data_IF_717956441799
#
_entry.id   IF_717956441799
#
_cell.length_a   1.000
_cell.length_b   1.000
_cell.length_c   1.000
_cell.angle_alpha   90.00
_cell.angle_beta   90.00
_cell.angle_gamma   90.00
#
_symmetry.space_group_name_H-M   'P 1'
#
loop_
_entity.id
_entity.type
_entity.pdbx_description
1 polymer ?
#
# COMPACT_ATOMS: atom_id res chain seq x y z
N UNK A 1 -31.59 49.44 26.22
CA UNK A 1 -30.84 49.10 24.77
C UNK A 1 -30.97 47.35 25.20
N UNK A 2 -31.54 46.62 24.47
CA UNK A 2 -31.92 45.35 23.44
C UNK A 2 -30.66 44.60 23.04
N UNK A 3 -29.73 44.12 22.71
CA UNK A 3 -29.04 43.38 22.23
C UNK A 3 -29.18 42.30 21.63
N UNK A 4 -29.61 43.00 20.08
CA UNK A 4 -30.22 41.79 19.24
C UNK A 4 -29.47 41.51 18.90
N UNK A 5 -28.62 39.70 18.86
CA UNK A 5 -27.55 39.30 18.86
C UNK A 5 -28.06 38.20 17.33
N UNK A 6 -27.08 38.72 16.42
CA UNK A 6 -27.80 37.66 14.87
C UNK A 6 -27.46 36.50 15.28
N UNK A 7 -28.58 35.38 14.97
CA UNK A 7 -27.90 33.77 15.13
C UNK A 7 -28.56 33.32 13.90
N UNK A 8 -27.53 32.19 13.78
CA UNK A 8 -27.88 31.20 12.49
C UNK A 8 -28.65 30.38 12.57
N UNK A 9 -29.68 29.65 11.92
CA UNK A 9 -30.06 28.43 12.24
C UNK A 9 -29.08 27.56 11.26
N UNK A 10 -28.86 27.00 12.56
CA UNK A 10 -27.72 25.88 11.56
C UNK A 10 -28.37 24.79 11.53
N UNK A 11 -28.73 23.41 10.40
CA UNK A 11 -29.53 22.62 10.13
C UNK A 11 -28.14 21.26 9.81
N UNK A 12 -28.37 20.19 10.66
CA UNK A 12 -27.72 19.45 9.99
C UNK A 12 -28.34 18.51 9.64
N UNK A 13 -27.40 17.57 8.34
CA UNK A 13 -27.96 16.94 7.67
C UNK A 13 -27.09 15.48 7.41
N UNK A 14 -27.00 14.35 7.89
CA UNK A 14 -26.71 13.17 7.61
C UNK A 14 -26.02 12.83 6.22
N UNK A 15 -24.92 12.76 5.58
CA UNK A 15 -24.54 12.46 3.89
C UNK A 15 -25.06 11.24 3.59
N UNK A 16 -25.20 10.26 4.66
CA UNK A 16 -25.46 8.61 4.11
C UNK A 16 -27.09 8.78 3.23
N UNK A 17 -27.95 9.25 4.33
CA UNK A 17 -29.52 8.81 3.82
C UNK A 17 -30.01 9.71 3.34
N UNK A 18 -29.49 11.66 3.40
CA UNK A 18 -30.07 12.97 3.54
C UNK A 18 -31.05 13.04 4.57
N UNK A 19 -31.22 12.22 5.76
CA UNK A 19 -31.95 12.55 7.19
C UNK A 19 -31.34 13.85 8.05
N UNK A 20 -31.96 14.96 8.64
CA UNK A 20 -32.17 15.85 9.06
C UNK A 20 -31.86 14.55 10.97
N UNK A 21 -30.33 15.44 11.05
CA UNK A 21 -29.83 15.23 12.68
C UNK A 21 -30.47 16.09 13.44
N UNK A 22 -30.82 17.59 12.90
CA UNK A 22 -31.65 18.48 13.98
C UNK A 22 -30.86 19.72 13.44
N UNK A 23 -31.35 20.93 14.19
CA UNK A 23 -31.03 22.08 13.91
C UNK A 23 -31.07 23.04 15.33
N UNK A 24 -30.05 23.92 15.35
CA UNK A 24 -29.84 24.69 16.29
C UNK A 24 -29.53 25.87 15.89
N UNK A 25 -29.75 26.80 17.01
CA UNK A 25 -29.84 28.24 17.13
C UNK A 25 -28.18 29.00 17.30
N UNK A 26 -27.32 29.00 16.51
CA UNK A 26 -25.88 29.39 16.93
C UNK A 26 -25.40 31.12 17.02
N UNK A 27 -24.49 31.80 17.17
CA UNK A 27 -24.19 33.57 17.05
C UNK A 27 -23.18 32.93 15.99
N UNK A 28 -22.69 34.24 15.31
CA UNK A 28 -21.94 33.84 14.51
C UNK A 28 -20.40 33.39 14.87
N UNK A 29 -19.90 33.79 15.59
CA UNK A 29 -18.47 33.75 16.76
C UNK A 29 -18.39 32.34 16.79
N UNK A 30 -19.45 31.37 17.44
CA UNK A 30 -19.16 30.07 17.68
C UNK A 30 -18.93 29.04 16.15
N UNK A 31 -19.03 29.72 14.82
CA UNK A 31 -18.65 28.94 13.72
C UNK A 31 -17.90 29.42 13.36
N UNK A 32 -17.03 28.30 12.55
CA UNK A 32 -15.44 28.65 12.10
C UNK A 32 -15.91 29.82 10.93
N UNK A 33 -14.62 30.93 10.46
CA UNK A 33 -14.77 31.60 9.12
C UNK A 33 -15.44 31.20 7.76
N UNK A 34 -14.78 29.89 7.47
CA UNK A 34 -15.01 29.16 6.76
C UNK A 34 -15.19 27.11 6.80
N UNK A 35 -15.74 26.85 6.40
CA UNK A 35 -16.20 25.32 6.37
C UNK A 35 -15.15 24.23 5.04
N UNK A 36 -14.13 25.30 4.31
CA UNK A 36 -13.28 25.20 3.67
C UNK A 36 -12.44 24.39 3.79
N UNK A 37 -11.99 24.29 4.79
CA UNK A 37 -11.26 23.62 6.39
C UNK A 37 -11.97 22.58 6.77
N UNK A 38 -11.32 21.15 6.66
CA UNK A 38 -11.30 19.48 7.47
C UNK A 38 -12.16 20.29 8.95
N UNK A 39 -13.56 19.89 9.12
CA UNK A 39 -13.77 20.24 10.29
C UNK A 39 -14.46 19.15 11.22
N UNK A 40 -14.70 18.89 12.28
CA UNK A 40 -14.82 18.28 13.30
C UNK A 40 -15.87 18.66 13.97
N UNK A 41 -16.99 18.68 14.19
CA UNK A 41 -18.04 18.52 15.45
C UNK A 41 -18.35 17.72 16.04
N UNK A 42 -18.44 17.78 17.49
CA UNK A 42 -19.12 16.77 18.46
C UNK A 42 -20.47 16.98 18.63
N UNK A 43 -20.92 16.23 18.45
CA UNK A 43 -23.03 16.20 18.39
C UNK A 43 -23.14 15.08 19.33
N UNK A 44 -23.63 14.91 20.53
CA UNK A 44 -23.42 14.10 21.37
C UNK A 44 -22.58 13.37 21.90
N UNK A 45 -22.67 12.13 22.05
CA UNK A 45 -21.80 11.39 22.15
C UNK A 45 -20.72 11.02 21.05
N UNK A 46 -21.26 11.38 19.60
CA UNK A 46 -20.52 11.39 18.62
C UNK A 46 -19.50 12.60 18.03
N UNK A 47 -18.36 11.96 17.24
CA UNK A 47 -17.82 13.28 16.65
C UNK A 47 -18.32 13.06 15.04
N UNK A 48 -18.99 14.14 13.63
CA UNK A 48 -19.05 13.97 12.86
C UNK A 48 -18.15 14.91 11.79
N UNK A 49 -17.61 14.79 11.11
CA UNK A 49 -17.31 15.37 10.05
C UNK A 49 -17.72 15.99 8.82
N UNK A 50 -17.23 17.79 8.60
CA UNK A 50 -18.17 18.39 7.86
C UNK A 50 -17.85 17.73 6.45
N UNK A 51 -18.66 17.27 6.05
CA UNK A 51 -18.22 17.03 4.26
C UNK A 51 -19.09 17.69 3.40
N UNK A 52 -19.27 18.47 3.74
CA UNK A 52 -20.23 20.18 2.59
C UNK A 52 -21.02 21.26 3.77
N UNK A 53 -20.95 22.41 3.45
CA UNK A 53 -21.76 23.77 4.18
C UNK A 53 -22.43 24.52 3.00
N UNK A 54 -23.56 24.93 3.39
CA UNK A 54 -24.27 25.67 2.51
C UNK A 54 -24.79 27.07 3.26
N UNK A 55 -24.44 27.79 3.57
CA UNK A 55 -23.26 28.60 2.32
C UNK A 55 -22.40 28.09 3.12
N UNK A 56 -20.92 28.49 2.33
CA UNK A 56 -19.70 27.80 2.79
C UNK A 56 -18.93 28.97 3.66
N UNK A 57 -18.97 30.25 3.65
CA UNK A 57 -18.61 31.14 4.53
C UNK A 57 -19.56 31.86 5.44
N UNK A 58 -18.74 32.53 6.65
CA UNK A 58 -19.47 32.85 8.10
C UNK A 58 -20.08 34.62 7.19
N UNK A 59 -19.26 34.96 6.14
CA UNK A 59 -20.20 36.46 5.74
C UNK A 59 -21.48 36.05 5.02
N UNK A 60 -21.76 34.79 4.19
CA UNK A 60 -22.60 34.31 3.88
C UNK A 60 -24.06 33.86 4.49
N UNK A 61 -22.93 33.26 5.16
CA UNK A 61 -24.36 32.51 6.12
C UNK A 61 -25.02 33.60 7.14
N UNK A 62 -24.41 34.56 7.25
CA UNK A 62 -24.51 35.54 8.18
C UNK A 62 -25.60 36.49 7.73
N UNK A 63 -25.49 36.29 6.34
CA UNK A 63 -26.38 37.54 5.77
C UNK A 63 -28.14 36.69 5.30
N UNK A 64 -27.76 35.44 4.97
CA UNK A 64 -29.06 34.65 4.67
C UNK A 64 -29.41 34.31 5.90
N UNK A 65 -28.48 34.34 7.48
CA UNK A 65 -29.34 33.80 8.81
C UNK A 65 -29.45 32.27 8.92
N UNK A 66 -29.06 31.47 7.76
CA UNK A 66 -29.31 30.03 7.55
C UNK A 66 -27.70 29.43 7.13
N UNK A 67 -27.48 27.88 7.71
CA UNK A 67 -26.39 27.29 7.31
C UNK A 67 -26.91 26.08 7.37
N UNK A 68 -26.91 25.31 6.17
CA UNK A 68 -26.94 23.42 5.95
C UNK A 68 -25.71 23.11 6.45
N UNK A 69 -25.21 21.85 7.01
CA UNK A 69 -23.91 21.54 7.19
C UNK A 69 -24.29 19.78 6.79
N UNK A 70 -23.94 19.19 5.57
CA UNK A 70 -23.92 17.66 6.08
C UNK A 70 -22.79 16.92 6.27
N UNK A 71 -23.01 16.34 7.09
CA UNK A 71 -22.18 15.78 8.26
C UNK A 71 -22.06 14.29 7.73
N UNK A 72 -21.47 13.69 8.25
CA UNK A 72 -20.28 12.20 8.13
C UNK A 72 -19.80 11.23 9.79
N UNK A 73 -20.51 10.54 10.29
CA UNK A 73 -20.23 10.19 11.47
C UNK A 73 -18.37 9.69 11.47
N UNK A 74 -18.33 9.64 12.29
CA UNK A 74 -16.67 9.61 12.71
C UNK A 74 -16.85 8.71 13.44
N UNK A 75 -16.89 7.17 12.82
CA UNK A 75 -17.20 5.91 13.46
C UNK A 75 -15.23 5.31 14.06
N UNK A 76 -15.26 5.46 15.12
CA UNK A 76 -13.96 5.58 16.26
C UNK A 76 -14.17 3.62 16.31
N UNK A 77 -13.28 3.41 15.37
CA UNK A 77 -12.64 1.73 15.14
C UNK A 77 -11.57 1.42 16.28
N UNK A 78 -12.46 0.65 17.36
CA UNK A 78 -10.97 0.19 18.31
C UNK A 78 -10.07 -0.50 17.28
N UNK A 79 -8.83 0.28 17.50
CA UNK A 79 -7.21 -0.05 16.67
C UNK A 79 -6.82 -1.58 17.20
N UNK A 80 -7.54 -2.16 18.66
CA UNK A 80 -7.25 -3.64 18.55
C UNK A 80 -7.86 -4.58 17.43
N UNK A 81 -9.27 -3.87 17.19
CA UNK A 81 -10.20 -4.72 15.90
C UNK A 81 -9.82 -4.50 14.60
N UNK A 82 -8.47 -3.87 14.35
CA UNK A 82 -7.85 -3.58 12.95
C UNK A 82 -7.63 -4.83 12.74
N UNK A 83 -7.38 -5.76 11.37
CA UNK A 83 -6.83 -6.71 11.28
C UNK A 83 -5.94 -6.54 9.91
N UNK A 84 -5.09 -7.01 10.19
CA UNK A 84 -3.29 -7.75 9.44
C UNK A 84 -4.05 -7.75 7.88
N UNK A 85 -3.52 -7.24 6.90
CA UNK A 85 -4.36 -7.05 5.28
C UNK A 85 -3.72 -8.18 4.84
N UNK A 86 -2.46 -8.59 5.32
CA UNK A 86 -1.29 -9.87 4.84
C UNK A 86 -0.96 -10.83 6.13
N UNK A 87 -0.83 -11.72 5.55
CA UNK A 87 -0.03 -12.71 6.46
C UNK A 87 0.99 -12.93 7.21
N UNK A 88 1.56 -12.24 6.66
CA UNK A 88 2.88 -11.67 6.18
C UNK A 88 3.59 -10.84 5.65
N UNK A 89 4.80 -9.74 6.50
CA UNK A 89 5.81 -9.01 6.26
C UNK A 89 7.18 -9.16 6.13
N UNK A 90 8.04 -8.20 5.12
CA UNK A 90 9.27 -8.89 5.87
C UNK A 90 10.01 -8.14 7.07
N UNK A 91 10.81 -7.96 7.67
CA UNK A 91 10.90 -7.46 8.71
C UNK A 91 11.63 -6.41 8.93
N UNK A 92 12.66 -5.81 7.23
CA UNK A 92 13.28 -4.94 7.15
C UNK A 92 12.50 -3.88 6.10
N UNK A 93 12.73 -2.61 5.90
CA UNK A 93 12.65 -2.01 5.05
C UNK A 93 14.30 -1.80 4.38
N UNK A 94 14.28 -1.16 2.88
CA UNK A 94 15.56 -0.94 3.01
C UNK A 94 15.27 0.55 3.05
N UNK A 95 16.59 1.33 3.47
CA UNK A 95 16.68 3.20 3.57
C UNK A 95 16.62 3.54 2.22
N UNK A 96 15.67 4.87 2.52
CA UNK A 96 15.33 5.73 1.83
C UNK A 96 16.92 6.23 1.99
N UNK A 97 17.52 7.16 1.15
CA UNK A 97 18.71 7.68 0.76
C UNK A 97 18.09 9.64 0.31
N UNK A 98 19.46 10.37 0.19
CA UNK A 98 18.97 11.61 -0.33
C UNK A 98 18.59 11.95 -1.84
N UNK A 99 18.09 11.27 -3.07
CA UNK A 99 18.05 10.92 -3.88
C UNK A 99 16.61 11.98 -4.10
N UNK A 100 16.05 12.87 -4.55
CA UNK A 100 14.64 13.24 -4.63
C UNK A 100 14.37 12.94 -5.68
N UNK A 101 13.08 12.62 -5.51
CA UNK A 101 12.19 11.46 -6.13
C UNK A 101 11.89 12.40 -7.45
N UNK A 102 11.67 11.95 -9.59
CA UNK A 102 11.75 12.45 -10.23
C UNK A 102 10.14 12.11 -10.70
N UNK A 103 9.50 11.66 -10.62
CA UNK A 103 7.80 11.08 -10.48
C UNK A 103 8.07 10.22 -11.76
N UNK A 104 8.94 9.35 -11.69
CA UNK A 104 9.31 7.81 -12.45
C UNK A 104 9.85 7.09 -12.02
N UNK A 105 10.01 6.48 -10.41
CA UNK A 105 9.78 5.74 -9.71
C UNK A 105 9.11 4.86 -9.67
N UNK A 106 9.19 3.50 -9.90
CA UNK A 106 8.31 2.42 -9.00
C UNK A 106 7.66 2.92 -7.59
N UNK A 107 6.47 3.37 -7.37
CA UNK A 107 6.32 3.46 -6.16
C UNK A 107 5.53 2.41 -6.05
N UNK A 108 5.93 1.98 -4.56
CA UNK A 108 4.92 0.86 -3.82
C UNK A 108 4.69 0.88 -2.48
N UNK A 109 3.67 0.37 -1.59
CA UNK A 109 3.09 -0.24 -0.57
C UNK A 109 4.40 -1.18 0.06
N UNK A 110 4.85 -0.33 1.54
CA UNK A 110 5.70 -0.68 2.56
C UNK A 110 5.53 -2.16 2.75
N UNK A 111 4.15 -2.50 2.76
CA UNK A 111 3.97 -4.01 3.38
C UNK A 111 3.66 -5.10 2.16
N UNK A 112 4.12 -4.19 0.92
CA UNK A 112 4.21 -5.63 -0.42
C UNK A 112 5.70 -5.77 -1.40
N UNK A 113 6.64 -5.13 -0.04
CA UNK A 113 8.02 -5.23 -0.32
C UNK A 113 8.09 -7.15 -0.09
N UNK A 114 9.15 -7.55 -0.63
CA UNK A 114 9.52 -8.49 -0.97
C UNK A 114 8.17 -9.85 -0.72
N UNK A 115 7.40 -9.75 -1.34
CA UNK A 115 6.36 -10.08 -0.91
C UNK A 115 6.22 -11.83 -2.52
N UNK A 116 6.84 -10.87 -3.54
CA UNK A 116 6.62 -12.00 -4.60
C UNK A 116 8.57 -11.65 -4.86
N UNK A 117 9.07 -12.76 -5.13
CA UNK A 117 10.30 -12.49 -5.46
C UNK A 117 11.10 -13.93 -5.74
N UNK A 118 12.21 -13.62 -6.81
CA UNK A 118 13.32 -14.18 -6.11
C UNK A 118 14.42 -14.79 -6.05
N UNK A 119 14.51 -16.08 -5.36
CA UNK A 119 15.47 -16.26 -3.91
C UNK A 119 16.58 -17.50 -4.35
N UNK A 120 17.76 -17.19 -4.06
CA UNK A 120 18.99 -18.64 -4.30
C UNK A 120 18.29 -20.10 -3.65
N UNK A 121 18.58 -20.68 -4.11
CA UNK A 121 17.97 -22.38 -3.83
C UNK A 121 18.87 -22.49 -2.44
N UNK A 122 20.07 -21.95 -2.20
CA UNK A 122 21.13 -22.50 -1.59
C UNK A 122 20.20 -22.07 0.14
N UNK A 123 19.06 -21.31 -0.07
CA UNK A 123 18.39 -20.68 1.42
C UNK A 123 16.79 -21.71 1.17
N UNK A 124 16.96 -22.86 0.44
CA UNK A 124 15.74 -23.31 0.55
C UNK A 124 15.39 -24.16 2.11
N UNK A 125 16.13 -24.07 2.71
CA UNK A 125 15.59 -24.58 4.62
C UNK A 125 15.08 -23.40 5.47
N UNK A 126 15.46 -22.06 5.00
CA UNK A 126 15.28 -20.75 5.44
C UNK A 126 13.86 -20.22 4.80
N UNK A 127 13.88 -20.56 3.48
CA UNK A 127 12.26 -20.29 2.84
C UNK A 127 11.57 -21.08 3.25
N UNK A 128 11.19 -22.92 3.90
CA UNK A 128 10.60 -23.42 4.12
C UNK A 128 10.25 -22.83 5.93
N UNK A 129 11.22 -22.89 6.30
CA UNK A 129 10.62 -22.14 7.95
C UNK A 129 9.88 -21.17 8.16
N UNK A 130 9.80 -20.20 7.21
CA UNK A 130 9.25 -18.66 7.24
C UNK A 130 7.79 -19.45 6.49
N UNK A 131 8.00 -20.39 5.48
CA UNK A 131 6.47 -20.51 4.81
C UNK A 131 6.03 -21.38 5.56
N UNK A 132 6.09 -22.09 6.62
CA UNK A 132 5.77 -23.11 8.05
C UNK A 132 4.87 -21.76 8.50
N UNK A 133 6.24 -20.77 8.76
CA UNK A 133 5.27 -19.91 9.96
C UNK A 133 3.96 -19.27 9.42
N UNK A 134 4.14 -18.81 8.29
CA UNK A 134 3.08 -18.20 7.21
C UNK A 134 1.62 -19.09 7.38
N UNK A 135 2.27 -20.23 7.19
CA UNK A 135 0.87 -21.09 7.01
C UNK A 135 0.45 -21.49 8.49
N UNK A 136 1.22 -21.11 9.48
CA UNK A 136 0.42 -21.12 11.11
C UNK A 136 -0.19 -19.70 11.03
N UNK A 137 0.15 -18.79 10.38
CA UNK A 137 -0.75 -17.74 10.80
C UNK A 137 -2.27 -18.06 9.66
N UNK A 138 -2.40 -18.70 8.81
CA UNK A 138 -2.86 -18.57 7.66
C UNK A 138 -4.09 -19.65 9.01
N UNK A 139 -3.73 -20.61 9.59
CA UNK A 139 -4.33 -21.35 9.66
C UNK A 139 -5.44 -20.89 11.28
N UNK A 140 -4.31 -20.18 12.12
CA UNK A 140 -4.70 -19.93 13.62
C UNK A 140 -5.41 -18.42 13.12
N UNK A 141 -5.17 -17.38 12.46
CA UNK A 141 -5.27 -16.33 12.76
C UNK A 141 -6.22 -15.40 11.93
N UNK A 142 -6.61 -16.50 10.43
CA UNK A 142 -7.44 -15.41 9.68
C UNK A 142 -8.92 -15.36 10.07
N UNK A 143 -9.52 -14.44 10.08
CA UNK A 143 -10.74 -13.79 10.18
C UNK A 143 -11.41 -13.11 9.10
N UNK A 144 -12.54 -13.73 9.06
CA UNK A 144 -13.18 -12.78 7.38
C UNK A 144 -12.46 -12.55 6.38
N UNK A 145 -11.84 -11.39 6.13
CA UNK A 145 -11.09 -10.90 5.09
C UNK A 145 -9.41 -10.66 5.25
N UNK A 146 -9.58 -10.47 6.66
CA UNK A 146 -7.64 -10.34 7.36
C UNK A 146 -7.40 -11.47 8.28
N UNK A 147 -6.31 -10.65 8.77
CA UNK A 147 -5.54 -11.71 10.32
C UNK A 147 -5.26 -10.58 11.23
N UNK A 148 -5.61 -11.90 12.36
CA UNK A 148 -5.05 -11.24 13.85
C UNK A 148 -3.67 -10.96 14.57
N UNK A 149 -2.83 -11.58 13.12
CA UNK A 149 -1.86 -11.34 14.27
C UNK A 149 -0.59 -11.23 12.55
N UNK A 150 0.38 -10.90 12.30
CA UNK A 150 1.17 -11.06 10.87
C UNK A 150 2.39 -11.92 11.56
N UNK A 151 2.99 -12.47 10.19
CA UNK A 151 4.30 -12.80 10.35
C UNK A 151 5.30 -12.21 10.08
N UNK A 152 6.62 -11.92 10.85
CA UNK A 152 7.35 -10.77 10.46
C UNK A 152 8.54 -11.82 10.29
N UNK A 153 8.62 -11.77 8.60
CA UNK A 153 10.10 -12.64 8.06
C UNK A 153 11.32 -11.87 8.30
N UNK A 154 12.41 -12.91 8.41
CA UNK A 154 13.64 -12.22 8.83
C UNK A 154 14.60 -12.92 8.10
N UNK A 155 14.27 -14.08 7.18
CA UNK A 155 14.92 -14.33 6.49
C UNK A 155 14.44 -15.01 5.10
N UNK A 156 15.09 -15.15 3.70
CA UNK A 156 16.59 -14.97 3.89
C UNK A 156 16.64 -12.86 3.98
N UNK A 157 17.75 -12.76 4.45
CA UNK A 157 18.30 -11.59 4.68
C UNK A 157 18.62 -10.83 3.81
N UNK A 158 19.73 -11.20 2.76
CA UNK A 158 20.12 -10.89 1.75
C UNK A 158 19.19 -12.48 0.83
N UNK A 159 18.08 -11.82 -0.29
CA UNK A 159 17.85 -13.22 -1.20
C UNK A 159 18.47 -13.55 -2.13
N UNK A 160 19.40 -12.96 -2.67
CA UNK A 160 20.55 -13.63 -3.90
C UNK A 160 21.90 -13.80 -3.62
N UNK A 161 22.27 -15.27 -3.04
CA UNK A 161 23.62 -15.28 -3.21
C UNK A 161 23.73 -15.91 -4.69
N UNK A 162 24.49 -14.39 -5.03
CA UNK A 162 25.07 -14.90 -6.23
C UNK A 162 25.74 -14.11 -6.52
N UNK A 163 26.10 -13.94 -7.82
CA UNK A 163 26.68 -12.77 -9.12
C UNK A 163 26.01 -12.37 -10.14
N UNK A 164 24.49 -12.36 -9.68
CA UNK A 164 23.72 -11.42 -10.63
C UNK A 164 23.82 -10.46 -11.03
N UNK A 165 24.86 -9.28 -11.60
CA UNK A 165 25.05 -8.27 -11.87
C UNK A 165 23.50 -7.50 -12.16
N UNK A 166 23.15 -6.22 -12.24
CA UNK A 166 22.07 -5.81 -12.30
C UNK A 166 22.45 -4.83 -14.06
N UNK A 167 23.10 -5.29 -14.60
CA UNK A 167 23.49 -5.15 -16.68
C UNK A 167 22.95 -6.27 -16.63
N UNK A 168 23.17 -7.43 -16.27
CA UNK A 168 22.88 -8.88 -16.85
C UNK A 168 21.43 -9.36 -16.88
N UNK A 169 21.00 -8.61 -15.22
CA UNK A 169 19.17 -9.11 -15.70
C UNK A 169 18.56 -7.81 -16.52
N UNK A 170 19.37 -6.42 -16.38
CA UNK A 170 18.29 -5.35 -17.30
C UNK A 170 18.80 -5.96 -18.87
N UNK A 171 20.00 -6.55 -19.41
CA UNK A 171 20.47 -7.47 -20.45
C UNK A 171 18.79 -8.56 -21.01
N UNK A 172 18.53 -9.27 -19.91
CA UNK A 172 17.80 -10.53 -20.06
C UNK A 172 16.27 -9.91 -20.31
N UNK A 173 16.11 -8.49 -19.71
CA UNK A 173 14.69 -8.04 -20.22
C UNK A 173 14.81 -6.99 -21.22
N UNK A 174 15.91 -6.30 -21.97
CA UNK A 174 16.77 -5.67 -22.88
C UNK A 174 15.91 -4.24 -22.61
N UNK A 175 16.20 -3.82 -20.93
CA UNK A 175 16.30 -2.65 -20.93
C UNK A 175 17.91 -2.06 -20.69
N UNK A 176 17.70 -0.96 -21.25
CA UNK A 176 18.28 -0.14 -21.35
C UNK A 176 18.67 0.92 -20.23
N UNK A 177 18.16 1.13 -19.35
CA UNK A 177 18.41 1.84 -18.15
C UNK A 177 17.49 1.27 -17.36
N UNK A 178 17.33 1.27 -16.12
CA UNK A 178 16.48 1.06 -14.74
C UNK A 178 15.97 2.45 -14.22
N UNK A 179 14.61 2.63 -13.76
CA UNK A 179 14.20 3.52 -12.65
C UNK A 179 14.64 3.01 -11.06
N UNK A 180 14.43 4.68 -10.81
CA UNK A 180 14.59 4.39 -9.28
C UNK A 180 13.02 3.62 -8.55
N UNK A 181 13.11 3.31 -7.29
CA UNK A 181 12.26 2.73 -6.64
C UNK A 181 12.23 3.43 -5.25
N UNK A 182 10.71 3.81 -4.49
CA UNK A 182 10.14 4.85 -3.62
C UNK A 182 9.54 4.06 -2.96
N UNK A 183 8.67 3.91 -1.69
CA UNK A 183 7.48 3.58 -0.92
C UNK A 183 6.78 5.07 -0.59
N UNK A 184 5.54 4.52 -0.93
CA UNK A 184 4.48 5.06 -0.68
C UNK A 184 4.36 6.37 0.27
N UNK A 185 4.39 7.85 0.08
CA UNK A 185 4.51 8.65 1.07
C UNK A 185 6.34 9.16 1.32
N UNK A 186 7.15 8.28 1.02
CA UNK A 186 8.34 8.79 0.74
C UNK A 186 8.68 9.44 0.21
N UNK A 187 9.94 10.54 0.97
CA UNK A 187 10.29 12.18 -0.77
C UNK A 187 10.95 11.80 -0.75
N UNK A 188 12.14 10.81 -1.04
CA UNK A 188 13.42 10.19 -1.68
C UNK A 188 13.49 8.64 -1.97
N UNK A 189 14.16 8.30 -2.98
CA UNK A 189 14.28 6.95 -3.47
C UNK A 189 14.92 6.26 -2.70
N UNK A 190 14.75 4.87 -2.65
CA UNK A 190 15.58 3.69 -2.07
C UNK A 190 16.86 3.99 -2.42
N UNK A 191 17.66 3.58 -1.25
CA UNK A 191 19.11 3.17 -1.44
C UNK A 191 19.40 2.11 -2.38
N UNK A 192 20.45 2.30 -3.30
CA UNK A 192 20.42 1.14 -4.55
C UNK A 192 18.94 0.36 -5.24
N UNK A 193 18.40 0.98 -4.57
CA UNK A 193 17.47 0.94 -5.04
C UNK A 193 16.96 0.85 -6.81
N UNK A 194 16.27 -0.32 -7.21
CA UNK A 194 16.33 0.23 -8.91
C UNK A 194 14.87 -0.93 -9.36
N UNK A 195 14.07 -0.13 -9.81
CA UNK A 195 12.79 -0.90 -10.88
C UNK A 195 13.20 -0.81 -12.30
N UNK A 196 12.38 -1.77 -13.18
CA UNK A 196 12.21 -1.27 -14.17
C UNK A 196 10.98 -1.86 -14.97
N UNK A 197 10.48 -1.70 -15.83
CA UNK A 197 9.20 -2.34 -16.61
C UNK A 197 9.63 -2.86 -18.07
N UNK A 198 9.24 -4.25 -17.95
CA UNK A 198 9.40 -4.60 -19.28
C UNK A 198 8.54 -4.26 -20.62
N UNK A 199 8.96 -4.39 -21.60
CA UNK A 199 7.98 -4.11 -23.08
C UNK A 199 6.60 -4.67 -23.17
N UNK A 200 6.26 -5.51 -22.38
CA UNK A 200 4.92 -6.40 -22.04
C UNK A 200 4.21 -5.90 -20.83
N UNK A 201 4.89 -4.47 -20.02
CA UNK A 201 3.65 -4.08 -19.27
C UNK A 201 4.39 -5.09 -17.38
N UNK A 202 5.28 -5.79 -17.91
CA UNK A 202 5.36 -6.76 -16.15
C UNK A 202 6.37 -5.15 -15.64
N UNK A 203 6.30 -5.15 -14.16
CA UNK A 203 7.40 -4.31 -13.20
C UNK A 203 8.32 -5.45 -12.36
N UNK A 204 9.07 -5.20 -12.54
CA UNK A 204 9.95 -6.03 -11.80
C UNK A 204 11.45 -4.74 -10.87
N UNK A 205 11.38 -5.56 -9.72
CA UNK A 205 12.14 -4.28 -8.87
C UNK A 205 13.52 -4.82 -7.64
N UNK A 206 14.26 -4.56 -6.85
CA UNK A 206 15.33 -4.79 -6.10
C UNK A 206 16.12 -3.87 -5.42
N UNK A 207 17.00 -4.68 -5.11
CA UNK A 207 18.31 -3.76 -4.47
C UNK A 207 19.92 -4.04 -5.25
N UNK A 208 20.47 -3.33 -5.69
CA UNK A 208 21.70 -3.39 -6.70
C UNK A 208 22.89 -2.82 -5.57
N UNK A 209 23.43 -3.32 -4.33
CA UNK A 209 24.28 -2.34 -3.66
C UNK A 209 25.72 -2.90 -4.57
N UNK A 210 26.13 -1.70 -4.77
CA UNK A 210 27.85 -1.75 -5.73
C UNK A 210 27.52 -2.42 -7.16
N UNK A 211 25.75 -2.29 -8.14
CA UNK A 211 25.55 -3.09 -9.34
C UNK A 211 25.55 -4.54 -8.92
N UNK A 212 25.33 -5.23 -7.70
CA UNK A 212 24.81 -6.42 -7.76
C UNK A 212 23.53 -6.46 -7.09
N UNK A 213 22.85 -7.54 -7.55
CA UNK A 213 21.56 -8.05 -7.46
C UNK A 213 21.50 -8.40 -5.89
N UNK A 214 20.75 -7.83 -5.08
CA UNK A 214 20.78 -8.77 -3.43
C UNK A 214 19.31 -8.83 -3.39
N UNK A 215 18.27 -8.45 -3.89
CA UNK A 215 16.86 -8.96 -3.86
C UNK A 215 16.04 -8.52 -5.69
N UNK A 216 15.56 -9.13 -5.92
CA UNK A 216 14.92 -9.19 -7.02
C UNK A 216 12.92 -9.76 -6.74
N UNK A 217 12.44 -8.53 -6.83
CA UNK A 217 10.78 -8.31 -6.66
C UNK A 217 10.23 -8.73 -7.69
N UNK A 218 8.72 -9.38 -7.74
CA UNK A 218 7.79 -9.06 -8.57
C UNK A 218 6.97 -7.97 -8.19
N UNK A 219 6.87 -7.19 -8.97
CA UNK A 219 5.75 -6.24 -8.78
C UNK A 219 4.30 -6.26 -9.43
N UNK A 220 3.37 -6.54 -8.28
CA UNK A 220 1.99 -7.30 -8.52
C UNK A 220 1.25 -6.27 -9.21
N UNK A 221 0.84 -6.13 -10.33
CA UNK A 221 0.27 -5.46 -11.29
C UNK A 221 -0.90 -5.43 -10.88
N UNK A 222 -1.96 -4.65 -11.99
CA UNK A 222 -3.34 -4.77 -11.44
C UNK A 222 -3.90 -5.79 -12.95
N UNK A 223 -2.67 -6.40 -13.58
CA UNK A 223 -2.56 -7.28 -14.78
C UNK A 223 -3.26 -8.44 -14.09
N UNK A 224 -3.93 -9.36 -14.34
CA UNK A 224 -4.56 -10.73 -14.05
C UNK A 224 -3.49 -11.58 -14.03
N UNK A 225 -2.54 -11.54 -14.88
CA UNK A 225 -1.51 -12.67 -15.53
C UNK A 225 -0.62 -12.14 -15.96
N UNK A 226 0.81 -12.47 -15.76
CA UNK A 226 1.71 -12.24 -16.33
C UNK A 226 1.67 -12.10 -17.68
N UNK A 227 2.39 -11.68 -18.49
CA UNK A 227 2.68 -12.41 -20.10
C UNK A 227 3.82 -12.65 -20.18
N UNK A 228 3.35 -13.67 -21.20
CA UNK A 228 4.69 -14.93 -21.97
C UNK A 228 6.04 -14.28 -21.77
N UNK A 229 6.19 -13.45 -22.06
CA UNK A 229 7.55 -13.05 -22.79
C UNK A 229 8.34 -12.97 -21.39
N UNK A 230 7.73 -12.27 -20.24
CA UNK A 230 8.06 -11.85 -18.74
C UNK A 230 8.52 -12.86 -18.23
N UNK A 231 7.28 -14.15 -17.94
CA UNK A 231 7.15 -15.22 -17.53
C UNK A 231 8.71 -16.10 -18.05
N UNK A 232 8.65 -16.49 -19.64
CA UNK A 232 9.97 -16.64 -20.27
C UNK A 232 11.45 -16.09 -20.01
N UNK A 233 11.16 -14.87 -19.84
CA UNK A 233 12.46 -14.07 -19.11
C UNK A 233 12.75 -14.60 -17.95
N UNK A 234 12.35 -14.40 -16.74
CA UNK A 234 11.96 -14.79 -15.47
C UNK A 234 12.61 -16.22 -15.42
N UNK A 235 11.92 -17.26 -16.22
CA UNK A 235 12.13 -18.79 -15.50
C UNK A 235 13.74 -18.90 -16.31
N UNK A 236 14.42 -17.91 -17.74
CA UNK A 236 15.32 -17.87 -17.84
C UNK A 236 16.57 -17.35 -16.62
N UNK A 237 16.02 -16.32 -16.35
CA UNK A 237 17.11 -15.57 -15.04
C UNK A 237 17.02 -16.88 -13.72
N UNK A 238 16.18 -17.42 -13.41
CA UNK A 238 15.86 -18.17 -12.52
C UNK A 238 16.71 -19.21 -12.80
N UNK A 239 17.01 -19.82 -13.97
CA UNK A 239 17.80 -21.24 -14.20
C UNK A 239 19.34 -20.84 -14.58
N UNK A 240 19.46 -19.83 -14.36
CA UNK A 240 20.95 -19.21 -15.15
C UNK A 240 21.25 -19.01 -13.60
N UNK A 241 20.52 -18.69 -12.81
CA UNK A 241 21.45 -18.46 -11.50
C UNK A 241 20.92 -18.44 -9.98
N UNK A 242 20.57 -20.37 -10.59
CA UNK A 242 20.30 -20.90 -9.43
C UNK A 242 19.20 -20.30 -8.34
N UNK A 243 18.02 -19.96 -8.97
CA UNK A 243 16.56 -18.94 -7.97
C UNK A 243 15.69 -19.72 -8.06
N UNK A 244 15.04 -19.63 -7.34
CA UNK A 244 13.21 -20.31 -6.76
C UNK A 244 12.38 -18.96 -6.81
N UNK A 245 11.03 -18.91 -7.33
CA UNK A 245 10.34 -17.82 -7.15
C UNK A 245 9.34 -18.47 -5.90
N UNK A 246 9.51 -17.68 -5.02
CA UNK A 246 8.53 -17.35 -3.97
C UNK A 246 7.37 -16.36 -3.41
N UNK A 247 6.36 -17.25 -3.36
CA UNK A 247 5.35 -15.88 -3.12
C UNK A 247 4.39 -16.15 -1.52
N UNK A 248 4.96 -15.09 -0.79
CA UNK A 248 5.30 -15.33 0.20
C UNK A 248 3.75 -15.71 1.30
N UNK A 249 2.85 -15.00 0.96
CA UNK A 249 1.21 -14.57 1.66
C UNK A 249 0.82 -16.19 1.37
N UNK A 250 1.06 -16.52 0.08
CA UNK A 250 0.39 -17.55 -0.60
C UNK A 250 0.70 -19.30 -0.10
N UNK A 251 2.19 -18.68 0.63
CA UNK A 251 2.81 -20.41 1.23
C UNK A 251 3.41 -21.14 0.27
N UNK A 252 4.05 -20.13 -0.96
CA UNK A 252 4.05 -21.22 -2.46
C UNK A 252 5.62 -21.22 -3.08
N UNK A 253 6.60 -21.69 -3.39
CA UNK A 253 7.17 -21.64 -4.33
C UNK A 253 7.68 -22.46 -5.04
N UNK A 254 8.89 -22.20 -6.16
CA UNK A 254 9.20 -23.15 -7.78
C UNK A 254 9.78 -22.75 -8.04
N UNK A 255 10.86 -23.72 -8.54
CA UNK A 255 12.10 -23.60 -9.31
C UNK A 255 11.77 -23.71 -10.57
N UNK A 256 12.29 -22.98 -11.71
CA UNK A 256 11.72 -22.68 -13.20
C UNK A 256 11.45 -24.02 -14.21
N UNK A 257 12.14 -24.96 -13.60
CA UNK A 257 11.07 -26.35 -14.43
C UNK A 257 10.07 -26.79 -13.98
N UNK A 258 9.55 -26.57 -12.65
CA UNK A 258 8.32 -26.62 -12.12
C UNK A 258 7.31 -26.15 -12.87
N UNK A 259 5.86 -26.78 -13.10
CA UNK A 259 4.99 -26.03 -13.68
C UNK A 259 4.34 -25.49 -13.11
N UNK A 260 4.42 -25.34 -11.30
CA UNK A 260 4.04 -24.16 -10.49
C UNK A 260 4.99 -22.82 -10.86
N UNK A 261 5.73 -22.78 -10.98
CA UNK A 261 6.25 -21.70 -11.37
C UNK A 261 5.85 -20.49 -12.50
N UNK A 262 5.48 -21.00 -13.53
CA UNK A 262 4.24 -20.32 -14.77
C UNK A 262 2.86 -20.23 -13.97
N UNK A 263 2.31 -21.13 -13.25
CA UNK A 263 1.25 -20.80 -12.35
C UNK A 263 1.08 -19.90 -11.41
N UNK A 264 2.16 -19.90 -10.74
CA UNK A 264 2.55 -18.52 -10.24
C UNK A 264 2.32 -17.17 -10.38
N UNK A 265 3.04 -17.01 -11.74
CA UNK A 265 3.19 -16.29 -12.45
C UNK A 265 1.62 -15.85 -13.22
N UNK A 266 0.84 -16.70 -13.65
CA UNK A 266 -0.23 -16.53 -14.13
C UNK A 266 -1.50 -16.28 -13.36
N UNK A 267 -1.79 -16.40 -12.30
CA UNK A 267 -3.00 -17.01 -11.37
C UNK A 267 -2.61 -15.35 -10.42
N UNK A 268 -3.33 -14.18 -10.67
CA UNK A 268 -3.94 -13.65 -9.41
C UNK A 268 -4.07 -14.28 -8.31
N UNK A 269 -4.17 -13.35 -7.47
CA UNK A 269 -4.83 -13.89 -6.52
C UNK A 269 -6.45 -13.48 -6.04
N UNK A 270 -7.17 -14.87 -6.09
CA UNK A 270 -8.50 -14.39 -5.76
C UNK A 270 -8.52 -13.94 -4.21
#
# INVERSE_FOLDING_TARGET
MSDNKIRILVTFIDDSDDEPLGEVKLPPEQLPESFAEETTLHLDDDDWLVVAADPLTRAEFTQTKKLTLRLSRVEKIDPATILYSLPSITNELPACGDRPLTGHELAMLDDNWRQFELVSQCFSAQIDEELAAIQAIHEQESTGAGWRKVHVRKHPETPIDGFLSLSDLLAAFAIASPEGLTFHGAATRVEAGFAFTASDGQACYGLAPGGMVTVLGIAQTSLPTLPEESITRLAAVAEKFDLELVQWCRCARATADQPLFRQLLTENAE
#
